data_IF_401583146483
#
_entry.id   IF_401583146483
#
_cell.length_a   1.000
_cell.length_b   1.000
_cell.length_c   1.000
_cell.angle_alpha   90.00
_cell.angle_beta   90.00
_cell.angle_gamma   90.00
#
_symmetry.space_group_name_H-M   'P 1'
#
loop_
_entity.id
_entity.type
_entity.pdbx_description
1 polymer ?
#
# COMPACT_ATOMS: atom_id res chain seq x y z
N UNK A 1 11.68 -17.25 -16.05
CA UNK A 1 9.72 -17.33 -15.98
C UNK A 1 8.90 -16.73 -15.18
N UNK A 2 10.06 -15.26 -14.76
CA UNK A 2 9.22 -14.36 -14.16
C UNK A 2 7.71 -13.73 -14.45
N UNK A 3 6.74 -14.01 -13.69
CA UNK A 3 4.65 -13.74 -14.26
C UNK A 3 4.33 -14.52 -14.73
N UNK A 4 5.01 -15.93 -15.54
CA UNK A 4 4.11 -16.74 -16.40
C UNK A 4 3.55 -17.90 -15.48
N UNK A 5 2.02 -17.67 -14.92
CA UNK A 5 1.61 -18.58 -14.01
C UNK A 5 1.49 -19.61 -14.40
N UNK A 6 0.75 -19.61 -15.75
CA UNK A 6 -0.01 -20.76 -16.55
C UNK A 6 1.35 -21.83 -16.46
N UNK A 7 2.18 -21.11 -17.27
CA UNK A 7 3.64 -22.27 -17.82
C UNK A 7 4.02 -22.81 -16.59
N UNK A 8 4.36 -21.78 -15.33
CA UNK A 8 4.77 -22.46 -13.88
C UNK A 8 3.75 -23.65 -13.59
N UNK A 9 2.53 -23.50 -13.74
CA UNK A 9 1.58 -25.15 -13.07
C UNK A 9 2.06 -26.07 -14.41
N UNK A 10 1.55 -25.82 -15.03
CA UNK A 10 2.23 -27.13 -16.01
C UNK A 10 3.55 -27.69 -15.99
N UNK A 11 4.85 -26.84 -15.94
CA UNK A 11 6.03 -27.33 -15.39
C UNK A 11 6.00 -28.27 -13.97
N UNK A 12 4.98 -27.95 -13.20
CA UNK A 12 4.86 -28.56 -11.77
C UNK A 12 4.24 -30.34 -12.20
N UNK A 13 3.40 -29.70 -13.21
CA UNK A 13 2.30 -30.84 -13.64
C UNK A 13 3.18 -32.31 -14.41
N UNK A 14 3.66 -31.44 -14.94
CA UNK A 14 4.43 -32.44 -16.33
C UNK A 14 5.96 -32.99 -15.39
N UNK A 15 6.03 -32.38 -14.65
CA UNK A 15 7.07 -33.04 -13.67
C UNK A 15 6.97 -34.05 -12.37
N UNK A 16 5.14 -34.47 -12.46
CA UNK A 16 5.08 -35.28 -11.32
C UNK A 16 4.54 -34.16 -9.86
N UNK A 17 4.81 -33.33 -9.73
CA UNK A 17 4.58 -32.34 -8.80
C UNK A 17 3.53 -31.22 -8.34
N UNK A 18 2.35 -31.88 -9.29
CA UNK A 18 1.11 -31.23 -9.79
C UNK A 18 0.84 -30.84 -8.35
N UNK A 19 0.43 -32.01 -7.27
CA UNK A 19 -0.02 -32.59 -6.32
C UNK A 19 0.66 -31.43 -5.13
N UNK A 20 2.06 -30.71 -5.09
CA UNK A 20 2.78 -30.08 -4.61
C UNK A 20 1.56 -28.47 -3.82
N UNK A 21 2.08 -28.23 -2.57
CA UNK A 21 1.69 -26.85 -1.90
C UNK A 21 1.89 -25.95 -3.25
N UNK A 22 2.74 -25.98 -3.84
CA UNK A 22 3.73 -25.06 -4.33
C UNK A 22 2.44 -25.03 -5.68
N UNK A 23 2.38 -25.89 -6.33
CA UNK A 23 1.46 -26.38 -7.45
C UNK A 23 -0.24 -25.81 -7.13
N UNK A 24 -0.72 -26.35 -6.02
CA UNK A 24 -1.53 -25.71 -5.76
C UNK A 24 -2.02 -24.13 -4.86
N UNK A 25 -1.16 -23.27 -4.70
CA UNK A 25 -1.07 -21.78 -4.63
C UNK A 25 -0.83 -21.27 -6.02
N UNK A 26 -0.21 -21.71 -6.43
CA UNK A 26 -0.23 -21.09 -8.16
C UNK A 26 -1.48 -21.23 -8.74
N UNK A 27 -2.00 -22.54 -8.81
CA UNK A 27 -3.43 -22.32 -9.31
C UNK A 27 -4.48 -22.24 -8.84
N UNK A 28 -4.15 -21.60 -7.60
CA UNK A 28 -5.24 -21.05 -6.98
C UNK A 28 -4.90 -19.46 -7.00
N UNK A 29 -3.79 -18.63 -7.14
CA UNK A 29 -3.56 -17.54 -7.62
C UNK A 29 -4.34 -16.97 -9.31
N UNK A 30 -3.58 -18.09 -9.96
CA UNK A 30 -4.09 -17.81 -11.92
C UNK A 30 -5.59 -17.31 -11.34
N UNK A 31 -6.41 -18.90 -10.64
CA UNK A 31 -7.78 -18.56 -10.72
C UNK A 31 -8.22 -17.46 -10.10
N UNK A 32 -8.13 -16.91 -9.47
CA UNK A 32 -7.92 -15.56 -8.43
C UNK A 32 -8.15 -14.52 -9.44
N UNK A 33 -7.05 -14.55 -10.19
CA UNK A 33 -6.81 -13.63 -11.37
C UNK A 33 -7.37 -13.32 -12.65
N UNK A 34 -8.01 -14.52 -12.77
CA UNK A 34 -8.83 -15.28 -14.24
C UNK A 34 -9.58 -13.83 -14.65
N UNK A 35 -9.59 -13.15 -15.69
CA UNK A 35 -10.78 -12.55 -16.22
C UNK A 35 -11.99 -12.82 -15.30
N UNK A 36 -12.81 -12.00 -14.99
CA UNK A 36 -14.25 -12.02 -14.45
C UNK A 36 -14.49 -13.74 -13.62
N UNK A 37 -13.62 -13.66 -12.74
CA UNK A 37 -13.68 -14.91 -11.71
C UNK A 37 -13.97 -14.14 -10.87
N UNK A 38 -15.00 -14.68 -9.75
CA UNK A 38 -15.68 -14.35 -8.64
C UNK A 38 -15.59 -15.25 -7.25
N UNK A 39 -15.56 -14.81 -6.20
CA UNK A 39 -15.48 -16.06 -4.98
C UNK A 39 -16.68 -16.52 -5.10
N UNK A 40 -17.06 -18.20 -5.23
CA UNK A 40 -18.42 -18.69 -4.68
C UNK A 40 -18.90 -18.09 -3.13
N UNK A 41 -20.17 -17.88 -3.60
CA UNK A 41 -21.06 -17.60 -2.45
C UNK A 41 -21.34 -18.41 -2.44
N UNK A 42 -21.48 -18.91 -0.53
CA UNK A 42 -22.61 -19.99 -0.38
C UNK A 42 -23.94 -19.56 0.27
N UNK A 43 -24.77 -20.55 0.53
CA UNK A 43 -25.78 -20.06 1.54
C UNK A 43 -26.98 -19.07 0.91
N UNK A 44 -28.20 -19.27 1.70
CA UNK A 44 -28.87 -17.81 1.52
C UNK A 44 -28.93 -16.47 1.79
N UNK A 45 -29.37 -15.48 0.80
CA UNK A 45 -29.24 -13.98 1.25
C UNK A 45 -29.20 -13.62 2.64
N UNK A 46 -28.18 -13.05 2.98
CA UNK A 46 -28.10 -12.47 4.48
C UNK A 46 -28.11 -11.03 4.32
N UNK A 47 -29.39 -10.61 4.61
CA UNK A 47 -29.85 -9.26 4.15
C UNK A 47 -29.01 -8.17 5.03
N UNK A 48 -28.50 -7.58 4.60
CA UNK A 48 -27.44 -6.30 4.96
C UNK A 48 -28.73 -4.88 4.97
N UNK A 49 -27.91 -4.25 6.18
CA UNK A 49 -28.98 -2.82 6.21
C UNK A 49 -29.48 -2.33 5.01
N UNK A 50 -30.33 -1.60 4.98
CA UNK A 50 -30.55 -0.76 3.97
C UNK A 50 -29.24 0.77 3.82
N UNK A 51 -29.79 1.64 3.84
CA UNK A 51 -28.97 3.07 4.01
C UNK A 51 -29.25 3.18 5.16
N UNK A 52 -28.53 4.04 5.93
CA UNK A 52 -28.67 4.43 7.63
C UNK A 52 -29.94 5.37 7.79
N UNK A 53 -30.88 5.25 8.76
CA UNK A 53 -32.10 5.76 8.95
C UNK A 53 -32.07 7.45 9.20
N UNK A 54 -32.88 8.18 9.58
CA UNK A 54 -32.86 9.50 9.94
C UNK A 54 -32.35 9.35 11.63
N UNK A 55 -31.40 10.01 11.67
CA UNK A 55 -30.23 10.01 13.27
C UNK A 55 -29.80 8.94 13.69
N UNK A 56 -29.34 7.62 12.84
CA UNK A 56 -28.49 6.62 12.61
C UNK A 56 -27.05 7.28 12.16
N UNK A 57 -26.11 6.84 13.05
CA UNK A 57 -24.64 7.00 12.28
C UNK A 57 -24.49 5.87 10.68
N UNK A 58 -23.26 6.66 9.81
CA UNK A 58 -23.21 5.97 8.97
C UNK A 58 -22.17 4.92 9.45
N UNK A 59 -22.27 3.64 9.51
CA UNK A 59 -21.54 2.69 9.81
C UNK A 59 -20.52 1.90 8.28
N UNK A 60 -19.17 2.13 8.00
CA UNK A 60 -18.24 1.34 7.35
C UNK A 60 -17.44 0.13 7.79
N UNK A 61 -17.33 -1.04 7.21
CA UNK A 61 -16.94 -2.00 7.00
C UNK A 61 -15.73 -1.67 6.27
N UNK A 62 -14.30 -1.46 6.75
CA UNK A 62 -12.95 -1.83 6.17
C UNK A 62 -12.43 -2.94 5.53
N UNK A 63 -11.78 -3.25 4.75
CA UNK A 63 -11.72 -4.20 4.18
C UNK A 63 -9.87 -4.27 3.67
N UNK A 64 -9.01 -4.64 4.85
CA UNK A 64 -7.82 -3.86 4.80
C UNK A 64 -6.85 -5.32 4.71
N UNK A 65 -5.34 -4.76 3.83
CA UNK A 65 -4.82 -5.63 3.76
C UNK A 65 -3.40 -5.73 5.01
N UNK A 66 -3.19 -4.80 5.82
CA UNK A 66 -2.44 -4.76 7.13
C UNK A 66 -2.93 -3.54 7.88
N UNK A 67 -2.71 -3.49 8.91
CA UNK A 67 -2.96 -1.93 9.85
C UNK A 67 -1.42 -1.97 11.09
N UNK A 68 -2.26 -0.72 11.81
CA UNK A 68 -1.59 -0.93 12.73
C UNK A 68 -2.12 -1.82 14.09
N UNK A 69 -1.43 -2.17 14.98
CA UNK A 69 0.22 -1.62 15.13
C UNK A 69 1.08 -2.45 14.99
N UNK A 70 0.07 -3.66 13.93
CA UNK A 70 1.28 -4.86 13.88
C UNK A 70 2.63 -4.16 12.62
N UNK A 71 1.56 -3.20 11.20
CA UNK A 71 2.32 -2.97 10.17
C UNK A 71 2.57 -1.50 10.28
N UNK A 72 3.44 -0.58 9.87
CA UNK A 72 3.73 0.49 10.06
C UNK A 72 3.94 1.13 8.57
N UNK A 73 3.53 1.32 7.61
CA UNK A 73 3.89 1.48 5.97
C UNK A 73 2.42 2.48 5.50
N UNK A 74 2.92 3.32 4.31
CA UNK A 74 2.02 4.12 4.10
C UNK A 74 0.51 4.13 3.95
N UNK A 75 0.79 2.69 3.35
CA UNK A 75 -0.67 2.16 3.63
C UNK A 75 -1.85 2.17 5.57
N UNK A 76 -0.96 1.94 5.74
CA UNK A 76 -1.70 1.49 7.07
C UNK A 76 -1.72 2.68 8.03
N UNK A 77 -0.80 3.49 7.91
CA UNK A 77 -0.80 4.87 8.17
C UNK A 77 -2.01 6.02 8.00
N UNK A 78 -2.58 5.65 6.66
CA UNK A 78 -3.52 6.19 5.71
C UNK A 78 -4.56 5.72 6.82
N UNK A 79 -5.17 4.45 6.24
CA UNK A 79 -6.27 3.90 7.04
C UNK A 79 -6.03 4.87 8.15
N UNK A 80 -5.57 4.32 8.87
CA UNK A 80 -5.56 4.83 10.35
C UNK A 80 -6.19 5.77 10.49
N UNK A 81 -5.28 7.36 9.72
CA UNK A 81 -5.91 8.80 9.70
C UNK A 81 -6.88 8.68 9.32
N UNK A 82 -7.62 7.90 8.10
CA UNK A 82 -8.93 7.99 7.72
C UNK A 82 -10.06 7.54 8.60
N UNK A 83 -9.26 6.41 9.23
CA UNK A 83 -10.33 5.93 10.29
C UNK A 83 -10.56 6.83 11.35
N UNK A 84 -9.47 7.68 11.69
CA UNK A 84 -9.72 8.55 12.75
C UNK A 84 -10.34 9.65 12.53
N UNK A 85 -10.37 10.39 11.34
CA UNK A 85 -11.02 11.62 11.01
C UNK A 85 -13.08 11.17 10.32
N UNK A 86 -13.24 10.02 9.93
CA UNK A 86 -14.17 9.42 10.40
C UNK A 86 -14.96 9.60 11.32
N UNK A 87 -14.11 8.80 12.58
CA UNK A 87 -14.80 8.90 13.70
C UNK A 87 -14.94 10.49 14.55
N UNK A 88 -14.29 11.19 13.99
CA UNK A 88 -14.91 12.62 14.78
C UNK A 88 -15.40 13.49 13.78
N UNK A 89 -16.05 12.77 12.98
CA UNK A 89 -17.34 13.44 11.75
C UNK A 89 -18.42 12.62 12.27
N UNK A 90 -18.78 11.52 13.87
CA UNK A 90 -19.74 10.64 13.74
C UNK A 90 -19.96 9.57 12.78
N UNK A 91 -18.47 9.06 11.95
CA UNK A 91 -18.83 7.48 11.35
C UNK A 91 -18.54 6.44 12.21
N UNK A 92 -19.29 5.36 12.77
CA UNK A 92 -18.88 4.50 12.47
C UNK A 92 -17.70 3.42 12.11
N UNK A 93 -16.61 3.01 12.20
CA UNK A 93 -16.12 2.29 11.40
C UNK A 93 -15.24 0.91 12.28
N UNK A 94 -15.53 -0.05 11.66
CA UNK A 94 -15.04 -1.42 11.83
C UNK A 94 -13.63 -1.64 10.87
N UNK A 95 -12.52 -2.33 11.03
CA UNK A 95 -11.62 -2.53 10.11
C UNK A 95 -11.00 -4.06 10.30
N UNK A 96 -11.37 -5.31 9.22
CA UNK A 96 -10.93 -6.24 8.97
C UNK A 96 -9.75 -6.59 8.55
N UNK A 97 -9.09 -7.20 8.67
CA UNK A 97 -7.68 -7.58 8.19
C UNK A 97 -7.66 -8.96 7.34
N UNK A 98 -7.34 -8.96 6.55
CA UNK A 98 -6.84 -10.28 5.43
C UNK A 98 -6.68 -11.62 6.57
N UNK A 99 -7.35 -12.37 6.24
CA UNK A 99 -6.64 -13.95 7.11
C UNK A 99 -5.59 -14.02 7.18
N UNK A 100 -4.88 -14.70 8.49
CA UNK A 100 -3.79 -14.78 9.11
C UNK A 100 -2.97 -14.02 9.26
N UNK A 101 -3.49 -12.65 8.76
CA UNK A 101 -2.88 -11.09 9.40
C UNK A 101 -3.39 -11.08 10.81
N UNK A 102 -2.12 -10.84 11.94
CA UNK A 102 -0.93 -10.54 11.70
C UNK A 102 0.09 -11.80 11.88
N UNK A 103 -0.51 -12.59 12.42
CA UNK A 103 0.72 -14.45 12.80
C UNK A 103 1.47 -14.27 11.46
N UNK A 104 1.09 -14.34 9.48
CA UNK A 104 1.45 -14.31 8.75
C UNK A 104 3.28 -13.66 8.65
N UNK A 105 3.24 -12.29 9.72
CA UNK A 105 3.98 -11.45 9.61
C UNK A 105 5.01 -11.61 11.08
N UNK A 106 4.95 -12.49 11.21
CA UNK A 106 5.77 -12.72 12.82
C UNK A 106 5.21 -12.84 14.13
N UNK A 107 4.18 -12.13 13.93
CA UNK A 107 3.19 -11.83 15.29
C UNK A 107 2.63 -12.90 15.91
N UNK A 108 2.85 -14.39 16.14
CA UNK A 108 2.07 -15.00 16.28
C UNK A 108 1.00 -14.72 18.25
N UNK A 109 1.59 -14.27 18.57
CA UNK A 109 0.85 -13.62 20.14
C UNK A 109 -0.10 -12.45 20.21
N UNK A 110 -1.13 -12.34 18.60
CA UNK A 110 -1.77 -11.34 18.96
C UNK A 110 -3.31 -11.15 18.86
N UNK A 111 -4.30 -10.06 19.53
CA UNK A 111 -5.56 -10.30 19.87
C UNK A 111 -6.13 -10.51 18.38
N UNK A 112 -7.14 -11.36 18.67
CA UNK A 112 -8.45 -11.10 17.26
C UNK A 112 -9.19 -9.60 17.03
N UNK A 113 -8.64 -8.97 18.18
CA UNK A 113 -9.16 -7.48 18.40
C UNK A 113 -8.44 -6.62 18.65
N UNK A 114 -7.91 -5.54 18.07
CA UNK A 114 -6.97 -4.59 18.43
C UNK A 114 -7.88 -3.06 18.64
N UNK A 115 -8.02 -2.45 19.83
CA UNK A 115 -8.47 -0.98 19.94
C UNK A 115 -7.69 0.01 19.93
N UNK A 116 -7.10 1.18 18.74
CA UNK A 116 -6.46 2.23 18.47
C UNK A 116 -6.90 3.33 18.50
N UNK A 117 -6.33 4.40 19.18
CA UNK A 117 -7.07 5.36 19.41
C UNK A 117 -8.36 5.42 19.17
N UNK A 118 -9.18 4.67 19.57
CA UNK A 118 -11.15 4.39 19.42
C UNK A 118 -11.12 3.92 18.30
N UNK A 119 -10.20 3.38 17.53
CA UNK A 119 -10.26 2.45 15.99
C UNK A 119 -10.71 0.96 16.51
N UNK A 120 -11.19 0.59 15.98
CA UNK A 120 -11.33 -1.22 16.08
C UNK A 120 -10.92 -1.45 14.96
N UNK A 121 -10.20 -3.06 15.11
CA UNK A 121 -9.13 -3.57 14.23
C UNK A 121 -9.52 -5.11 14.22
N UNK A 122 -10.07 -5.58 13.68
CA UNK A 122 -10.83 -7.05 13.98
C UNK A 122 -9.96 -7.95 12.87
N UNK A 123 -9.20 -8.97 13.76
CA UNK A 123 -8.46 -10.27 12.61
C UNK A 123 -9.10 -11.25 12.17
N UNK A 124 -8.65 -11.82 10.73
CA UNK A 124 -9.37 -13.21 10.70
C UNK A 124 -8.23 -14.02 10.80
N UNK A 125 -8.60 -14.78 12.04
CA UNK A 125 -7.75 -15.77 12.66
C UNK A 125 -8.11 -17.43 12.88
N UNK A 126 -8.48 -17.90 11.43
CA UNK A 126 -9.20 -19.10 11.62
C UNK A 126 -8.44 -19.98 12.39
N UNK A 127 -9.08 -21.08 13.54
CA UNK A 127 -8.04 -21.91 13.83
C UNK A 127 -7.14 -23.02 13.00
N UNK A 128 -8.00 -23.45 11.98
CA UNK A 128 -6.76 -23.61 10.84
C UNK A 128 -7.25 -23.08 9.10
N UNK A 129 -5.70 -22.47 8.73
CA UNK A 129 -5.56 -21.39 7.90
C UNK A 129 -5.93 -22.30 6.63
N UNK A 130 -6.77 -21.97 5.85
CA UNK A 130 -7.00 -22.25 4.14
C UNK A 130 -5.47 -22.52 3.42
N UNK A 131 -5.36 -23.75 2.74
CA UNK A 131 -4.50 -24.13 2.45
C UNK A 131 -3.88 -23.80 1.24
N UNK A 132 -4.64 -22.73 0.06
CA UNK A 132 -4.96 -21.59 -0.82
C UNK A 132 -5.12 -20.39 -0.99
N UNK A 133 -4.71 -19.17 -1.57
CA UNK A 133 -4.74 -18.07 -1.18
C UNK A 133 -6.68 -18.26 -1.25
N UNK A 134 -7.05 -18.67 -2.54
CA UNK A 134 -8.73 -18.90 -2.59
C UNK A 134 -9.69 -19.37 -0.94
N UNK A 135 -9.18 -20.45 -0.47
CA UNK A 135 -9.76 -20.92 0.72
C UNK A 135 -9.12 -19.60 1.89
N UNK A 136 -8.58 -18.97 1.58
CA UNK A 136 -8.16 -17.98 2.63
C UNK A 136 -9.41 -16.89 2.50
N UNK A 137 -9.26 -16.60 1.42
CA UNK A 137 -10.32 -15.35 0.72
C UNK A 137 -12.05 -15.64 1.46
N UNK A 138 -12.34 -16.75 0.79
CA UNK A 138 -13.30 -17.35 2.12
C UNK A 138 -13.49 -17.55 3.03
N UNK A 139 -12.02 -17.38 3.51
CA UNK A 139 -12.26 -17.74 5.14
C UNK A 139 -12.88 -16.12 5.57
N UNK A 140 -11.67 -15.11 4.62
CA UNK A 140 -12.03 -13.48 5.13
C UNK A 140 -13.86 -13.14 4.54
N UNK A 141 -14.78 -14.02 3.46
CA UNK A 141 -15.50 -14.01 3.43
C UNK A 141 -16.85 -14.06 4.47
N UNK A 142 -16.59 -15.26 5.08
CA UNK A 142 -17.15 -15.69 6.36
C UNK A 142 -17.34 -14.96 7.40
N UNK A 143 -15.96 -14.46 7.79
CA UNK A 143 -15.91 -13.19 8.56
C UNK A 143 -16.43 -12.12 8.44
N UNK A 144 -16.26 -11.51 7.60
CA UNK A 144 -17.36 -10.49 6.90
C UNK A 144 -18.26 -10.53 7.16
N UNK A 145 -18.62 -11.64 6.56
CA UNK A 145 -20.53 -11.94 6.48
C UNK A 145 -21.12 -12.08 8.12
N UNK A 146 -20.37 -12.37 8.86
CA UNK A 146 -20.46 -12.69 10.64
C UNK A 146 -20.45 -11.41 10.93
N UNK A 147 -19.39 -10.91 10.83
CA UNK A 147 -19.78 -9.15 10.89
C UNK A 147 -20.52 -8.23 10.77
N UNK A 148 -21.14 -8.21 8.79
CA UNK A 148 -22.44 -7.53 9.22
C UNK A 148 -23.60 -7.94 9.45
N UNK A 149 -23.75 -9.03 9.85
CA UNK A 149 -24.41 -9.36 10.68
C UNK A 149 -24.66 -8.62 11.78
N UNK A 150 -23.61 -8.49 12.85
CA UNK A 150 -23.26 -7.94 13.90
C UNK A 150 -23.37 -6.37 14.36
N UNK A 151 -22.27 -6.43 13.11
CA UNK A 151 -22.05 -4.51 13.09
C UNK A 151 -23.18 -3.61 11.97
N UNK A 152 -23.45 -4.52 10.97
CA UNK A 152 -24.77 -4.15 10.25
C UNK A 152 -23.70 -2.65 9.64
N UNK A 153 -23.06 -2.56 9.23
CA UNK A 153 -22.50 -1.81 7.71
C UNK A 153 -23.58 -1.38 6.67
N UNK A 154 -23.34 0.11 6.62
CA UNK A 154 -24.02 0.40 5.28
C UNK A 154 -23.43 0.25 4.04
N UNK A 155 -22.06 0.59 4.34
CA UNK A 155 -21.05 0.42 3.19
C UNK A 155 -19.64 -0.40 3.62
N UNK A 156 -19.60 -1.26 2.53
CA UNK A 156 -17.98 -2.00 2.42
C UNK A 156 -16.76 -1.36 1.99
N UNK A 157 -15.82 -0.53 2.48
CA UNK A 157 -14.77 0.04 2.15
C UNK A 157 -13.52 -0.81 1.73
N UNK A 158 -13.22 -1.33 0.46
CA UNK A 158 -12.14 -1.87 0.33
C UNK A 158 -10.87 -1.13 0.03
N UNK A 159 -9.50 -1.92 0.15
CA UNK A 159 -8.55 -1.06 -0.70
C UNK A 159 -7.77 -2.03 -0.89
N UNK A 160 -7.00 -1.44 -2.14
CA UNK A 160 -5.87 -2.14 -2.63
C UNK A 160 -5.36 -3.59 -1.99
N UNK A 161 -4.84 -4.84 -2.63
CA UNK A 161 -5.14 -5.13 -3.51
C UNK A 161 -6.17 -5.75 -4.33
N UNK A 162 -6.61 -6.82 -5.15
CA UNK A 162 -8.04 -7.39 -6.09
C UNK A 162 -8.62 -8.17 -4.59
N UNK A 163 -7.59 -8.93 -3.82
CA UNK A 163 -8.35 -9.66 -2.96
C UNK A 163 -9.22 -9.34 -2.07
N UNK A 164 -8.88 -7.55 -1.56
CA UNK A 164 -9.76 -7.33 -0.68
C UNK A 164 -10.86 -6.42 -1.70
N UNK A 165 -10.89 -6.28 -2.71
CA UNK A 165 -11.47 -6.11 -4.09
C UNK A 165 -13.15 -7.54 -4.21
N UNK A 166 -12.44 -8.48 -4.38
CA UNK A 166 -12.66 -10.21 -4.70
C UNK A 166 -13.88 -10.15 -3.10
N UNK A 167 -13.03 -10.17 -2.05
CA UNK A 167 -14.15 -10.07 -0.77
C UNK A 167 -15.26 -9.06 -0.65
N UNK A 168 -15.20 -8.14 -0.74
CA UNK A 168 -16.15 -6.89 -1.07
C UNK A 168 -17.02 -7.53 -1.51
N UNK A 169 -16.71 -7.68 -2.72
CA UNK A 169 -17.47 -7.76 -3.87
C UNK A 169 -18.45 -9.15 -3.61
N UNK A 170 -17.94 -10.03 -3.11
CA UNK A 170 -18.54 -11.33 -2.28
C UNK A 170 -19.56 -10.68 -1.47
N UNK A 171 -18.81 -10.22 -0.43
CA UNK A 171 -19.76 -9.60 0.41
C UNK A 171 -20.87 -8.89 0.24
N UNK A 172 -20.81 -8.22 -1.22
CA UNK A 172 -22.06 -6.95 -1.60
C UNK A 172 -22.83 -8.11 -1.84
N UNK A 173 -22.43 -8.91 -3.03
CA UNK A 173 -23.45 -9.73 -3.70
C UNK A 173 -24.21 -10.45 -2.52
N UNK A 174 -23.70 -10.89 -1.48
CA UNK A 174 -24.16 -12.00 -0.65
C UNK A 174 -25.12 -11.29 0.14
N UNK A 175 -25.41 -9.77 0.03
CA UNK A 175 -26.21 -8.83 1.44
C UNK A 175 -26.64 -8.01 0.90
N UNK A 176 -26.62 -7.24 -0.28
CA UNK A 176 -27.26 -6.20 -1.23
C UNK A 176 -25.75 -3.98 -0.18
N UNK A 177 -25.14 -4.84 0.75
CA UNK A 177 -24.67 -4.10 0.85
C UNK A 177 -23.26 -3.05 -0.62
N UNK A 178 -23.76 -1.93 -0.73
CA UNK A 178 -22.65 -1.09 -1.89
C UNK A 178 -21.38 -1.36 -1.32
N UNK A 179 -20.75 -1.30 -2.18
CA UNK A 179 -19.26 -1.37 -2.00
C UNK A 179 -18.15 -0.18 -3.00
N UNK A 180 -17.11 0.25 -1.90
CA UNK A 180 -16.56 0.89 -2.64
C UNK A 180 -15.21 0.60 -2.80
N UNK A 181 -13.96 0.72 -3.85
CA UNK A 181 -12.85 0.80 -3.95
C UNK A 181 -11.66 1.80 -3.90
N UNK A 182 -11.04 1.68 -2.17
CA UNK A 182 -10.07 2.72 -2.63
C UNK A 182 -8.44 1.82 -3.42
N UNK A 183 -8.36 2.99 -4.78
CA UNK A 183 -7.13 2.45 -5.16
C UNK A 183 -6.02 3.25 -4.87
N UNK A 184 -4.95 2.28 -4.25
CA UNK A 184 -4.10 3.18 -3.79
C UNK A 184 -2.88 3.09 -4.51
N UNK A 185 -2.69 2.35 -5.32
CA UNK A 185 -1.49 2.10 -6.19
C UNK A 185 -2.19 1.03 -7.11
N UNK A 186 -0.72 0.78 -8.12
CA UNK A 186 -1.17 0.03 -8.89
C UNK A 186 -0.22 -1.40 -8.74
N UNK A 187 -0.75 -2.61 -8.51
CA UNK A 187 0.08 -3.64 -8.11
C UNK A 187 0.84 -3.93 -8.78
N UNK A 188 0.55 -4.32 -10.34
CA UNK A 188 1.26 -4.91 -11.38
C UNK A 188 2.60 -4.62 -11.65
N UNK A 189 2.49 -2.47 -11.69
CA UNK A 189 3.29 -1.55 -11.60
C UNK A 189 4.21 -1.78 -10.21
N UNK A 190 4.04 -1.93 -8.96
CA UNK A 190 4.92 -2.52 -7.65
C UNK A 190 5.31 -3.27 -8.25
N UNK A 191 4.59 -4.73 -8.88
CA UNK A 191 5.26 -6.32 -8.13
C UNK A 191 6.53 -6.14 -9.80
N UNK A 192 6.61 -5.16 -11.29
CA UNK A 192 7.42 -4.78 -12.22
C UNK A 192 8.71 -4.32 -10.64
N UNK A 193 8.80 -3.29 -10.45
CA UNK A 193 9.55 -2.15 -9.82
C UNK A 193 9.98 -3.24 -8.43
N UNK A 194 9.29 -4.14 -8.35
CA UNK A 194 10.27 -5.20 -6.98
C UNK A 194 11.17 -6.06 -7.68
N UNK A 195 11.51 -6.15 -8.83
CA UNK A 195 12.64 -6.82 -9.70
C UNK A 195 13.73 -6.20 -9.73
N UNK A 196 15.01 -6.57 -9.28
CA UNK A 196 16.25 -5.72 -9.36
C UNK A 196 17.04 -5.60 -10.47
N UNK A 197 16.61 -5.85 -11.31
CA UNK A 197 17.42 -5.33 -12.23
C UNK A 197 16.75 -4.90 -13.77
N UNK A 198 16.80 -4.06 -14.65
CA UNK A 198 16.20 -3.78 -15.29
C UNK A 198 15.47 -4.57 -17.03
N UNK A 199 16.84 -5.54 -16.91
CA UNK A 199 16.15 -6.67 -17.75
C UNK A 199 15.19 -7.08 -17.18
N UNK A 200 15.34 -7.56 -15.98
CA UNK A 200 14.08 -8.42 -14.99
C UNK A 200 12.48 -8.00 -15.34
N UNK A 201 12.61 -6.29 -15.29
CA UNK A 201 11.77 -5.38 -14.79
C UNK A 201 11.19 -5.49 -16.22
N UNK A 202 11.90 -5.84 -17.82
CA UNK A 202 11.19 -5.67 -18.64
C UNK A 202 10.65 -6.68 -19.35
N UNK A 203 11.14 -7.78 -18.53
CA UNK A 203 10.21 -9.13 -18.90
C UNK A 203 9.40 -9.32 -17.63
N UNK A 204 9.62 -8.98 -16.29
CA UNK A 204 8.13 -9.05 -15.91
C UNK A 204 7.18 -8.11 -16.55
N UNK A 205 7.38 -6.66 -17.36
CA UNK A 205 6.21 -5.86 -17.51
C UNK A 205 5.56 -6.62 -18.80
N UNK A 206 6.47 -7.09 -19.86
CA UNK A 206 5.50 -8.27 -20.91
C UNK A 206 4.87 -9.75 -20.09
N UNK A 207 4.49 -9.78 -18.78
CA UNK A 207 4.45 -11.33 -18.09
C UNK A 207 2.79 -11.05 -18.03
N UNK A 208 2.21 -12.36 -18.13
CA UNK A 208 1.04 -12.91 -17.80
C UNK A 208 0.50 -12.37 -16.49
N UNK A 209 0.99 -12.91 -15.27
CA UNK A 209 0.66 -12.01 -14.35
C UNK A 209 0.33 -10.61 -14.29
N UNK A 210 1.39 -9.62 -14.61
CA UNK A 210 1.32 -8.31 -14.80
C UNK A 210 -0.47 -8.10 -15.70
N UNK A 211 -0.40 -8.73 -16.79
CA UNK A 211 -1.70 -8.77 -17.56
C UNK A 211 -3.24 -9.28 -16.54
N UNK A 212 -3.06 -10.05 -16.15
CA UNK A 212 -3.90 -10.88 -15.67
C UNK A 212 -4.47 -9.63 -14.22
N UNK A 213 -3.28 -9.35 -13.22
CA UNK A 213 -3.41 -7.82 -12.39
C UNK A 213 -4.52 -7.02 -13.32
N UNK A 214 -3.98 -6.48 -14.00
CA UNK A 214 -3.94 -5.14 -14.45
C UNK A 214 -5.75 -5.39 -14.94
N UNK A 215 -6.17 -6.78 -15.87
CA UNK A 215 -7.44 -6.56 -16.17
C UNK A 215 -8.82 -7.08 -14.72
N UNK A 216 -7.85 -8.15 -13.67
CA UNK A 216 -8.90 -7.91 -12.44
C UNK A 216 -9.15 -7.16 -11.90
N UNK A 217 -7.78 -6.00 -11.64
CA UNK A 217 -7.96 -4.70 -10.70
C UNK A 217 -9.22 -3.83 -11.35
N UNK A 218 -9.09 -3.88 -12.63
CA UNK A 218 -10.40 -3.24 -13.62
C UNK A 218 -11.19 -3.49 -13.73
N UNK A 219 -11.56 -4.75 -14.26
CA UNK A 219 -13.03 -5.14 -13.93
C UNK A 219 -13.85 -5.11 -12.42
N UNK A 220 -13.26 -5.41 -11.11
CA UNK A 220 -13.56 -4.90 -9.85
C UNK A 220 -13.85 -3.26 -9.98
N UNK A 221 -12.73 -2.59 -10.05
CA UNK A 221 -13.51 -1.48 -10.14
C UNK A 221 -14.46 -0.78 -10.69
N UNK A 222 -14.33 -1.49 -12.05
CA UNK A 222 -15.55 -1.33 -12.54
C UNK A 222 -16.67 -2.21 -12.12
N UNK A 223 -16.82 -2.79 -10.89
CA UNK A 223 -18.22 -3.45 -10.47
C UNK A 223 -18.48 -2.77 -9.45
N UNK A 224 -17.03 -1.89 -8.67
CA UNK A 224 -17.29 -1.03 -7.46
C UNK A 224 -18.81 0.20 -8.08
N UNK A 225 -19.08 0.22 -6.60
CA UNK A 225 -20.25 1.33 -6.82
C UNK A 225 -19.22 2.67 -6.47
N UNK A 226 -17.93 2.66 -6.20
CA UNK A 226 -17.47 3.76 -6.14
C UNK A 226 -15.92 3.64 -6.22
N UNK A 227 -15.51 4.28 -6.57
CA UNK A 227 -13.78 3.95 -6.69
C UNK A 227 -13.24 5.31 -6.08
N UNK A 228 -12.03 5.36 -5.13
CA UNK A 228 -11.26 6.43 -4.69
C UNK A 228 -10.09 6.02 -5.08
N UNK A 229 -9.50 7.52 -5.65
CA UNK A 229 -8.10 7.32 -5.59
C UNK A 229 -7.04 8.75 -5.24
N UNK A 230 -6.19 8.72 -5.40
CA UNK A 230 -4.66 9.29 -4.31
C UNK A 230 -4.29 10.75 -5.62
N UNK A 231 -4.56 10.38 -6.65
CA UNK A 231 -3.64 11.69 -7.86
C UNK A 231 -4.73 11.55 -9.09
N UNK A 232 -4.35 12.25 -9.89
CA UNK A 232 -5.18 13.00 -10.90
C UNK A 232 -4.48 11.41 -11.59
N UNK A 233 -3.35 11.27 -11.74
CA UNK A 233 -2.16 10.20 -12.63
C UNK A 233 -3.32 9.22 -12.27
N UNK A 234 -3.56 8.75 -11.46
CA UNK A 234 -3.97 7.16 -10.80
C UNK A 234 -5.56 7.10 -11.46
N UNK A 235 -6.27 8.61 -11.18
CA UNK A 235 -7.50 8.53 -12.07
C UNK A 235 -7.76 8.15 -13.58
N UNK A 236 -6.64 8.86 -14.50
CA UNK A 236 -6.34 8.88 -15.40
C UNK A 236 -6.18 7.73 -16.35
N UNK A 237 -5.61 6.96 -15.37
CA UNK A 237 -4.86 5.64 -15.74
C UNK A 237 -6.40 4.70 -15.50
N UNK A 238 -7.00 4.71 -14.28
CA UNK A 238 -8.72 3.86 -13.82
C UNK A 238 -9.27 4.05 -15.68
N UNK A 239 -9.43 5.45 -15.74
CA UNK A 239 -10.49 6.48 -16.98
C UNK A 239 -9.97 5.36 -17.77
N UNK A 240 -8.43 5.33 -18.44
CA UNK A 240 -8.11 4.65 -19.42
C UNK A 240 -7.95 2.99 -19.89
N UNK A 241 -7.98 2.70 -18.10
CA UNK A 241 -8.95 1.10 -18.29
C UNK A 241 -10.04 0.64 -18.69
N UNK A 242 -10.94 2.12 -18.55
CA UNK A 242 -12.05 1.43 -19.02
C UNK A 242 -13.11 2.02 -17.48
N UNK A 243 -12.71 2.16 -16.70
CA UNK A 243 -13.48 2.60 -15.16
C UNK A 243 -14.33 4.10 -15.29
N UNK A 244 -15.79 3.84 -15.63
CA UNK A 244 -16.51 5.44 -15.71
C UNK A 244 -16.11 6.46 -14.88
N UNK A 245 -15.64 7.61 -15.30
CA UNK A 245 -15.10 9.09 -14.76
C UNK A 245 -16.03 9.16 -13.61
N UNK A 246 -17.82 9.26 -13.78
CA UNK A 246 -19.01 9.59 -13.08
C UNK A 246 -18.31 8.07 -11.59
N UNK A 247 -17.49 7.32 -11.55
CA UNK A 247 -17.37 6.69 -10.94
C UNK A 247 -15.54 7.11 -9.66
N UNK A 248 -15.34 7.99 -10.55
CA UNK A 248 -14.14 8.08 -9.88
C UNK A 248 -13.88 9.56 -8.77
N UNK A 249 -13.52 9.26 -7.48
CA UNK A 249 -13.52 10.56 -6.98
C UNK A 249 -12.02 10.25 -6.36
N UNK A 250 -11.33 11.53 -6.82
CA UNK A 250 -10.03 12.12 -6.41
C UNK A 250 -10.28 12.65 -4.52
N UNK A 251 -9.44 11.92 -3.82
CA UNK A 251 -9.17 12.07 -2.02
C UNK A 251 -7.46 11.79 -2.46
N UNK A 252 -7.08 13.39 -2.42
CA UNK A 252 -5.24 12.99 -1.94
C UNK A 252 -4.60 12.57 -0.48
N UNK A 253 -3.50 12.53 -0.26
CA UNK A 253 -3.04 11.87 0.89
C UNK A 253 -3.35 13.73 1.49
N UNK A 254 -3.61 13.37 3.10
CA UNK A 254 -3.77 14.51 4.07
C UNK A 254 -2.62 14.66 4.57
N UNK A 255 -2.19 15.61 4.86
CA UNK A 255 -0.94 15.69 5.97
C UNK A 255 -1.38 16.06 7.36
N UNK A 256 -1.07 16.12 8.74
CA UNK A 256 -1.92 16.52 9.88
C UNK A 256 -1.70 17.68 10.15
N UNK A 257 -2.69 18.77 10.76
CA UNK A 257 -2.20 20.18 10.77
C UNK A 257 -1.55 20.56 11.31
N UNK A 258 -1.10 20.06 12.26
CA UNK A 258 0.26 20.20 13.75
C UNK A 258 1.19 20.41 13.08
N UNK A 259 1.36 19.55 11.83
CA UNK A 259 2.83 20.08 11.57
C UNK A 259 2.79 21.41 10.82
N UNK A 260 1.98 22.29 10.63
CA UNK A 260 1.78 23.95 10.38
C UNK A 260 2.02 24.54 11.31
N UNK A 261 1.97 23.98 12.50
CA UNK A 261 2.01 24.82 14.04
C UNK A 261 3.44 24.57 14.32
N UNK A 262 4.48 24.54 14.04
CA UNK A 262 5.96 24.17 14.17
C UNK A 262 6.67 25.27 13.47
N UNK A 263 7.14 26.23 14.21
CA UNK A 263 7.76 27.68 13.65
C UNK A 263 9.81 27.19 13.85
N UNK A 264 9.82 26.17 13.52
CA UNK A 264 11.58 26.00 13.53
C UNK A 264 12.12 26.31 11.99
N UNK A 265 13.49 27.24 12.84
CA UNK A 265 14.14 27.81 11.53
C UNK A 265 14.82 26.14 10.65
N UNK A 266 15.38 26.24 9.64
CA UNK A 266 16.19 25.27 9.81
C UNK A 266 17.34 25.02 10.32
N UNK A 267 17.91 26.28 10.49
CA UNK A 267 19.07 26.41 11.41
C UNK A 267 18.75 26.09 12.76
N UNK A 268 17.84 25.87 13.17
CA UNK A 268 17.29 25.41 14.77
C UNK A 268 17.05 24.09 14.27
N UNK A 269 16.32 23.84 13.46
CA UNK A 269 16.03 21.92 13.20
C UNK A 269 17.18 20.88 13.10
N UNK A 270 18.31 21.75 12.09
CA UNK A 270 19.74 21.21 12.23
C UNK A 270 20.38 21.10 13.44
N UNK A 271 20.83 22.26 14.22
CA UNK A 271 21.12 22.20 15.89
C UNK A 271 20.42 21.55 16.64
N UNK A 272 19.09 21.28 16.93
CA UNK A 272 17.93 20.00 17.55
C UNK A 272 18.79 18.77 17.16
N UNK A 273 18.51 18.57 15.71
CA UNK A 273 19.15 17.50 15.31
C UNK A 273 20.88 16.76 15.70
N UNK A 274 21.26 17.91 15.87
CA UNK A 274 23.24 17.16 15.98
C UNK A 274 23.63 16.71 15.23
N UNK A 275 22.83 16.91 13.60
CA UNK A 275 23.81 17.11 11.92
C UNK A 275 24.71 17.71 12.50
N UNK A 276 25.89 16.80 11.70
CA UNK A 276 27.42 17.11 10.99
C UNK A 276 27.15 18.09 10.00
N UNK A 277 26.60 19.46 10.10
CA UNK A 277 25.73 19.87 8.73
C UNK A 277 26.15 21.42 9.08
N UNK A 278 27.19 22.34 8.53
CA UNK A 278 27.16 23.96 8.59
C UNK A 278 25.95 24.66 8.72
N UNK A 279 25.92 25.57 9.34
CA UNK A 279 24.50 26.26 9.63
C UNK A 279 23.94 27.31 8.71
N UNK A 280 24.80 27.59 7.62
CA UNK A 280 24.71 27.83 6.33
C UNK A 280 24.28 27.07 5.06
N UNK A 281 24.17 25.47 5.60
CA UNK A 281 24.04 24.33 4.53
C UNK A 281 23.10 24.49 3.68
N UNK A 282 22.82 24.67 2.40
CA UNK A 282 22.23 24.07 1.39
C UNK A 282 21.63 22.73 1.33
N UNK A 283 20.64 21.88 2.37
CA UNK A 283 20.56 20.83 1.87
C UNK A 283 19.70 20.62 1.32
N UNK A 284 19.81 19.32 0.58
CA UNK A 284 18.59 18.89 -0.89
C UNK A 284 18.03 17.58 -0.10
N UNK A 285 17.34 16.94 -0.13
CA UNK A 285 16.99 15.40 0.39
C UNK A 285 15.76 15.13 0.60
N UNK A 286 15.77 14.00 1.06
CA UNK A 286 14.35 13.48 1.42
C UNK A 286 14.43 12.56 2.95
N UNK A 287 13.18 12.03 3.42
CA UNK A 287 12.81 11.40 4.44
C UNK A 287 11.98 10.15 3.85
N UNK A 288 12.18 8.72 3.68
CA UNK A 288 11.88 7.95 3.02
C UNK A 288 12.27 6.67 2.89
N UNK A 289 11.91 5.79 2.82
CA UNK A 289 12.41 4.49 2.54
C UNK A 289 13.49 4.41 1.36
N UNK A 290 14.56 4.18 1.10
CA UNK A 290 15.64 3.91 0.33
C UNK A 290 15.84 2.90 -1.26
N UNK A 291 14.96 2.93 -1.37
CA UNK A 291 14.27 1.62 -2.60
C UNK A 291 14.53 2.46 -3.89
N UNK A 292 14.77 1.27 -4.72
CA UNK A 292 15.11 1.92 -5.99
C UNK A 292 14.28 2.87 -6.95
N UNK A 293 13.00 2.69 -6.64
CA UNK A 293 11.95 3.67 -7.41
C UNK A 293 12.16 5.06 -6.78
N UNK A 294 12.35 4.95 -6.06
CA UNK A 294 12.09 6.87 -5.08
C UNK A 294 13.08 7.72 -6.23
N UNK A 295 14.26 6.97 -6.50
CA UNK A 295 14.78 7.63 -7.54
C UNK A 295 16.07 8.78 -6.88
N UNK A 296 16.29 8.31 -5.50
CA UNK A 296 17.70 9.10 -5.23
C UNK A 296 19.06 8.63 -6.16
N UNK A 297 19.53 7.97 -6.48
CA UNK A 297 20.27 8.16 -7.78
C UNK A 297 19.88 9.25 -8.54
N UNK A 298 18.98 9.78 -8.89
CA UNK A 298 18.60 11.20 -9.99
C UNK A 298 19.23 12.38 -8.88
N UNK A 299 18.47 12.08 -7.91
CA UNK A 299 18.88 13.18 -7.13
C UNK A 299 20.64 13.30 -6.78
N UNK A 300 21.58 12.51 -6.85
CA UNK A 300 22.72 12.12 -6.53
C UNK A 300 23.53 12.99 -8.10
N UNK A 301 23.35 12.28 -9.12
CA UNK A 301 23.84 12.78 -10.67
C UNK A 301 23.08 14.23 -10.64
N UNK A 302 21.74 14.71 -10.37
CA UNK A 302 21.65 16.22 -10.61
C UNK A 302 22.63 17.24 -9.42
N UNK A 303 22.62 16.55 -8.33
CA UNK A 303 23.59 17.06 -7.17
C UNK A 303 25.10 17.52 -7.61
N UNK A 304 25.59 16.60 -8.72
CA UNK A 304 27.05 16.22 -8.98
C UNK A 304 26.98 17.24 -10.24
N UNK A 305 26.10 17.52 -10.77
CA UNK A 305 25.79 18.37 -12.45
C UNK A 305 26.22 19.70 -12.17
N UNK A 306 25.40 19.86 -10.54
CA UNK A 306 25.30 21.64 -10.06
C UNK A 306 26.85 21.60 -9.72
N UNK A 307 27.57 20.61 -8.87
CA UNK A 307 28.66 21.25 -8.39
C UNK A 307 29.88 21.12 -10.21
N UNK A 308 29.57 20.59 -10.52
CA UNK A 308 30.41 20.61 -12.28
C UNK A 308 29.89 22.10 -12.98
N UNK A 309 29.32 22.50 -12.70
CA UNK A 309 28.46 23.94 -13.63
C UNK A 309 28.93 24.84 -13.03
N UNK A 310 29.89 25.95 -13.90
CA UNK A 310 30.07 27.10 -14.00
C UNK A 310 29.68 28.44 -13.50
N UNK A 311 28.47 28.06 -13.86
CA UNK A 311 27.40 29.08 -13.88
C UNK A 311 26.56 29.22 -12.82
N UNK A 312 26.96 27.87 -11.90
CA UNK A 312 26.41 28.36 -10.30
C UNK A 312 27.20 28.37 -9.22
N UNK A 313 26.89 29.55 -8.78
CA UNK A 313 27.94 30.32 -7.66
C UNK A 313 28.40 29.81 -7.10
N UNK A 314 29.92 29.67 -6.84
CA UNK A 314 30.92 28.78 -5.68
C UNK A 314 30.63 28.92 -4.36
N UNK A 315 29.96 30.01 -4.12
CA UNK A 315 28.99 30.08 -2.38
C UNK A 315 27.93 29.04 -2.40
N UNK A 316 27.09 28.71 -3.47
CA UNK A 316 26.08 27.68 -3.69
C UNK A 316 26.71 25.99 -3.79
N UNK A 317 27.62 25.77 -4.25
CA UNK A 317 28.38 25.05 -4.68
C UNK A 317 29.08 24.27 -3.30
N UNK A 318 29.63 25.07 -2.50
CA UNK A 318 30.32 25.36 -1.07
C UNK A 318 29.47 24.95 -0.27
N UNK A 319 27.79 25.28 -0.04
CA UNK A 319 26.63 24.73 0.79
C UNK A 319 26.37 23.95 0.76
N UNK A 320 26.27 23.41 -0.60
CA UNK A 320 24.93 22.49 -0.69
C UNK A 320 25.57 21.15 -0.06
N UNK A 321 24.96 20.50 0.34
CA UNK A 321 24.89 18.83 1.31
C UNK A 321 23.18 18.36 0.74
N UNK A 322 23.75 16.79 0.67
CA UNK A 322 22.70 16.30 0.44
C UNK A 322 22.47 15.39 1.64
N UNK A 323 21.12 14.94 2.42
CA UNK A 323 20.39 14.26 3.34
C UNK A 323 19.46 12.96 2.81
N UNK A 324 19.90 12.12 3.17
CA UNK A 324 18.86 11.06 2.36
C UNK A 324 18.69 10.02 3.96
N UNK A 325 17.84 10.36 4.32
CA UNK A 325 17.30 9.82 5.90
C UNK A 325 16.26 9.12 5.48
N UNK A 326 16.72 7.52 6.42
CA UNK A 326 15.54 6.43 5.86
C UNK A 326 16.96 5.02 6.07
N UNK A 327 16.09 3.90 5.41
CA UNK A 327 16.33 3.09 5.44
C UNK A 327 16.17 2.19 3.99
N UNK A 328 16.51 0.67 3.02
CA UNK A 328 16.07 0.21 2.46
C UNK A 328 16.91 -0.50 1.77
N UNK A 329 16.64 -1.17 0.72
CA UNK A 329 17.55 -1.91 -0.21
C UNK A 329 18.62 -0.97 -1.23
N UNK A 330 18.38 0.15 -1.28
CA UNK A 330 18.73 0.35 -2.41
C UNK A 330 20.00 1.60 -1.27
N UNK A 331 19.67 1.61 -0.08
CA UNK A 331 21.26 1.81 0.53
C UNK A 331 22.44 2.01 0.32
N UNK A 332 23.12 0.91 0.38
CA UNK A 332 24.31 0.78 -0.13
C UNK A 332 24.91 0.78 -1.63
N UNK A 333 23.46 0.91 -2.92
CA UNK A 333 23.98 1.33 -4.41
C UNK A 333 24.16 3.04 -3.65
N UNK A 334 23.45 3.66 -3.00
CA UNK A 334 23.25 4.92 -2.76
C UNK A 334 25.02 5.57 -2.43
N UNK A 335 24.83 5.23 -1.69
CA UNK A 335 26.70 4.98 -0.94
C UNK A 335 27.81 4.84 -1.59
N UNK A 336 27.48 4.16 -2.77
CA UNK A 336 28.83 3.35 -4.06
C UNK A 336 28.44 4.76 -4.94
N UNK A 337 27.52 5.24 -5.11
CA UNK A 337 27.13 6.31 -6.22
C UNK A 337 27.51 7.56 -6.06
N UNK A 338 27.38 7.55 -4.72
CA UNK A 338 27.77 9.01 -3.94
C UNK A 338 29.50 8.84 -4.39
N UNK A 339 30.19 7.91 -3.74
CA UNK A 339 31.48 7.85 -3.73
C UNK A 339 32.22 8.00 -5.00
N UNK A 340 31.23 7.71 -6.37
CA UNK A 340 31.82 7.34 -7.54
C UNK A 340 31.84 9.07 -7.92
N UNK A 341 30.41 9.41 -7.52
CA UNK A 341 29.99 10.95 -7.64
C UNK A 341 30.95 11.76 -7.19
N UNK A 342 32.37 11.59 -6.27
CA UNK A 342 33.11 12.25 -5.62
C UNK A 342 32.18 13.29 -4.26
N UNK A 343 31.00 12.70 -4.07
CA UNK A 343 29.85 13.54 -2.77
C UNK A 343 29.83 13.11 -1.81
N UNK A 344 30.68 11.78 -1.45
CA UNK A 344 30.88 11.11 0.25
C UNK A 344 30.84 12.01 1.15
N UNK A 345 31.72 13.38 1.32
CA UNK A 345 31.86 14.51 1.96
C UNK A 345 31.02 15.85 2.17
N UNK A 346 29.49 15.71 1.14
CA UNK A 346 28.27 15.89 1.27
C UNK A 346 27.16 15.12 1.56
N UNK A 347 27.65 13.81 1.64
CA UNK A 347 26.12 13.32 1.55
C UNK A 347 26.08 12.73 3.40
N UNK A 348 24.91 12.93 4.14
CA UNK A 348 24.39 12.62 5.29
C UNK A 348 23.37 11.28 4.80
N UNK A 349 23.61 10.30 5.46
CA UNK A 349 22.73 8.80 5.72
C UNK A 349 22.63 8.08 6.73
N UNK A 350 22.26 8.81 8.06
CA UNK A 350 22.27 8.06 8.98
C UNK A 350 21.37 7.00 9.55
N UNK A 351 20.88 6.40 8.35
CA UNK A 351 19.65 5.60 8.44
C UNK A 351 18.23 5.92 8.89
N UNK A 352 17.55 5.11 9.52
CA UNK A 352 16.27 4.90 10.10
C UNK A 352 16.62 5.50 11.19
N UNK A 353 15.64 6.85 11.25
CA UNK A 353 15.02 7.44 12.62
C UNK A 353 13.74 7.64 13.00
N UNK A 354 13.57 7.93 14.49
CA UNK A 354 12.24 7.91 14.79
C UNK A 354 11.54 9.04 14.03
N UNK A 355 10.01 8.59 14.06
CA UNK A 355 8.98 8.99 13.27
C UNK A 355 9.09 11.17 14.08
N UNK A 356 8.97 10.98 15.39
CA UNK A 356 8.90 12.27 15.59
C UNK A 356 10.28 13.10 15.53
N UNK A 357 11.07 12.77 15.15
CA UNK A 357 12.45 13.25 14.74
C UNK A 357 12.58 13.57 13.15
N UNK A 358 11.91 12.84 12.50
CA UNK A 358 11.99 12.73 11.02
C UNK A 358 11.84 14.06 10.36
N UNK A 359 11.04 14.82 10.82
CA UNK A 359 10.31 16.01 10.28
C UNK A 359 11.22 16.69 10.42
N UNK A 360 12.28 16.87 11.29
CA UNK A 360 13.38 18.47 11.73
C UNK A 360 14.72 17.43 10.26
N UNK A 361 14.66 16.90 9.78
CA UNK A 361 16.14 16.87 8.90
C UNK A 361 15.60 17.32 7.83
N UNK A 362 14.83 17.50 6.71
CA UNK A 362 14.64 18.28 5.61
C UNK A 362 13.57 19.37 5.22
#
# INVERSE_FOLDING_TARGET
MAGDLGRAVEILEQNGRGKTRLAQRLRSETRLLSPGYRLPITGSRAAGPGGPTAGESLRVLHLLTNSLPHTQSGYSVRSHNILRNLRDHGIQSLALTRTGYPVMIGKPWCADDDTIDGIRYRRTLPAVLGATPEARLLQQVREAVQIVEDFRPHVLHATTDYRNALVAQAVSRKTGIPWILEVRGLMEKTWIASHATAAAQQRAAGSEKVRLIEVTETDLAQEASAVVTLSRTMADELERRGVPSQKITLVPNGIDPELFEENLTPAEARAWLGADLPADALVVGAVSALVDYEGFDVLLHAVARILDDDDVSSSVRDRLRIALIGDGTAAPSLTRSAQELGLEDRLLMPGRVPQQTARHWV
#
